data_IF_499586920592
#
_entry.id   IF_499586920592
#
_cell.length_a   1.000
_cell.length_b   1.000
_cell.length_c   1.000
_cell.angle_alpha   90.00
_cell.angle_beta   90.00
_cell.angle_gamma   90.00
#
_symmetry.space_group_name_H-M   'P 1'
#
loop_
_entity.id
_entity.type
_entity.pdbx_description
1 polymer ?
#
# COMPACT_ATOMS: atom_id res chain seq x y z
N UNK A 1 -7.26 -7.84 -9.18
CA UNK A 1 -7.73 -6.28 -9.46
C UNK A 1 -7.55 -5.96 -8.42
N UNK A 2 -7.00 -4.81 -8.39
CA UNK A 2 -5.91 -4.09 -6.99
C UNK A 2 -6.84 -3.50 -6.05
N UNK A 3 -6.28 -3.07 -4.90
CA UNK A 3 -6.86 -2.90 -3.71
C UNK A 3 -6.33 -1.33 -3.23
N UNK A 4 -6.76 -0.64 -2.63
CA UNK A 4 -5.99 0.69 -2.00
C UNK A 4 -6.52 1.21 -1.41
N UNK A 5 -6.26 2.03 -0.64
CA UNK A 5 -6.55 2.61 1.17
C UNK A 5 -5.71 3.86 0.97
N UNK A 6 -6.71 4.95 1.07
CA UNK A 6 -6.26 6.11 1.47
C UNK A 6 -7.28 6.85 2.84
N UNK A 7 -6.28 7.77 3.24
CA UNK A 7 -6.19 8.32 4.81
C UNK A 7 -5.96 9.51 4.81
N UNK A 8 -7.00 10.83 5.25
CA UNK A 8 -6.53 12.05 5.43
C UNK A 8 -7.64 12.08 6.60
N UNK A 9 -6.77 13.02 7.51
CA UNK A 9 -7.35 12.61 9.18
C UNK A 9 -6.05 13.30 10.16
N UNK A 10 -6.30 12.99 11.86
CA UNK A 10 -5.67 12.74 12.34
C UNK A 10 -4.70 11.46 12.29
N UNK A 11 -3.55 12.38 12.72
CA UNK A 11 -2.21 11.30 12.70
C UNK A 11 -2.27 10.19 13.34
N UNK A 12 -2.59 9.41 12.15
CA UNK A 12 -2.58 7.48 13.08
C UNK A 12 -1.16 6.52 12.93
N UNK A 13 -0.73 5.22 12.96
CA UNK A 13 -0.37 4.45 12.48
C UNK A 13 -0.53 4.27 11.00
N UNK A 14 0.32 3.89 10.35
CA UNK A 14 -0.50 3.16 9.09
C UNK A 14 -0.90 1.83 9.05
N UNK A 15 -0.58 0.97 10.21
CA UNK A 15 -0.96 -0.01 10.81
C UNK A 15 -2.05 -0.31 11.26
N UNK A 16 -2.69 0.69 11.60
CA UNK A 16 -4.17 0.92 11.98
C UNK A 16 -4.99 0.89 11.09
N UNK A 17 -4.92 1.29 10.01
CA UNK A 17 -5.47 0.98 8.36
C UNK A 17 -5.17 0.15 7.63
N UNK A 18 -4.02 -0.29 7.22
CA UNK A 18 -3.60 -1.50 6.56
C UNK A 18 -3.73 -2.60 6.91
N UNK A 19 -3.44 -2.63 8.53
CA UNK A 19 -3.15 -3.92 9.15
C UNK A 19 -3.67 -4.43 9.85
N UNK A 20 -4.33 -3.87 10.92
CA UNK A 20 -5.19 -3.96 12.18
C UNK A 20 -6.26 -4.06 11.99
N UNK A 21 -7.23 -3.56 11.22
CA UNK A 21 -8.78 -3.63 11.04
C UNK A 21 -9.10 -5.26 10.34
N UNK A 22 -9.88 -5.68 10.88
CA UNK A 22 -10.52 -6.82 10.30
C UNK A 22 -11.13 -6.47 8.69
N UNK A 23 -10.94 -7.40 7.84
CA UNK A 23 -11.22 -6.70 6.30
C UNK A 23 -9.72 -5.99 5.71
N UNK A 24 -8.53 -5.59 6.88
CA UNK A 24 -7.75 -4.42 6.19
C UNK A 24 -6.90 -5.15 4.53
N UNK A 25 -5.96 -4.08 4.26
CA UNK A 25 -5.94 -3.82 3.08
C UNK A 25 -4.71 -5.24 2.50
N UNK A 26 -4.17 -5.26 3.79
CA UNK A 26 -2.96 -6.68 3.96
C UNK A 26 -3.87 -7.79 3.61
N UNK A 27 -4.78 -7.96 4.68
CA UNK A 27 -5.84 -9.35 4.48
C UNK A 27 -6.55 -9.38 3.23
N UNK A 28 -6.81 -8.38 2.67
CA UNK A 28 -7.69 -8.22 1.52
C UNK A 28 -6.69 -9.02 0.09
N UNK A 29 -5.50 -8.56 0.28
CA UNK A 29 -4.79 -9.02 -0.20
C UNK A 29 -4.24 -10.21 -0.50
N UNK A 30 -4.20 -11.39 0.33
CA UNK A 30 -4.31 -12.42 0.72
C UNK A 30 -5.64 -12.91 0.46
N UNK A 31 -6.52 -12.79 0.35
CA UNK A 31 -8.49 -13.40 0.52
C UNK A 31 -8.77 -12.23 -0.61
N UNK A 32 -8.55 -12.36 -1.82
CA UNK A 32 -9.18 -11.15 -2.62
C UNK A 32 -10.83 -12.25 -3.24
N UNK A 33 -11.86 -11.55 -2.58
CA UNK A 33 -12.82 -12.53 -2.63
C UNK A 33 -13.45 -12.34 -4.59
N UNK A 34 -13.38 -11.25 -4.78
CA UNK A 34 -13.53 -10.62 -6.68
C UNK A 34 -12.88 -11.03 -6.99
N UNK A 35 -11.55 -11.84 -6.74
CA UNK A 35 -10.63 -11.99 -8.02
C UNK A 35 -10.94 -13.34 -8.11
N UNK A 36 -10.44 -14.34 -9.55
CA UNK A 36 -10.56 -15.69 -9.62
C UNK A 36 -9.31 -16.17 -9.41
N UNK A 37 -8.35 -15.45 -8.77
CA UNK A 37 -7.31 -15.98 -7.82
C UNK A 37 -6.85 -15.88 -6.78
N UNK A 38 -8.02 -14.84 -6.22
CA UNK A 38 -8.40 -14.85 -4.93
C UNK A 38 -6.25 -14.40 -3.84
N UNK A 39 -5.95 -13.37 -4.90
CA UNK A 39 -4.46 -12.87 -4.42
C UNK A 39 -3.97 -11.67 -5.14
N UNK A 40 -3.71 -11.10 -4.56
CA UNK A 40 -3.27 -9.36 -5.26
C UNK A 40 -1.80 -9.77 -4.50
N UNK A 41 -0.93 -10.27 -5.30
CA UNK A 41 0.64 -10.87 -4.94
C UNK A 41 1.82 -10.29 -5.49
N UNK A 42 1.56 -9.06 -6.38
CA UNK A 42 2.34 -8.80 -7.49
C UNK A 42 2.93 -7.41 -7.18
N UNK A 43 2.80 -7.16 -6.06
CA UNK A 43 3.77 -6.38 -5.16
C UNK A 43 2.55 -5.21 -4.50
N UNK A 44 3.14 -4.22 -3.64
CA UNK A 44 2.53 -3.02 -2.61
C UNK A 44 3.30 -2.18 -2.91
N UNK A 45 2.57 -0.81 -1.94
CA UNK A 45 3.04 0.44 -1.91
C UNK A 45 2.37 1.10 -0.86
N UNK A 46 3.07 2.49 -0.28
CA UNK A 46 3.08 3.07 0.67
C UNK A 46 3.40 4.19 0.31
N UNK A 47 2.45 5.07 0.54
CA UNK A 47 3.44 6.84 0.14
C UNK A 47 2.33 7.66 1.28
N UNK A 48 3.32 8.23 1.94
CA UNK A 48 3.11 8.78 3.82
C UNK A 48 3.55 10.39 3.70
N UNK A 49 2.83 11.04 4.07
CA UNK A 49 3.70 12.14 4.65
C UNK A 49 3.77 12.32 5.53
N UNK A 50 4.83 12.86 5.99
CA UNK A 50 5.62 13.59 7.30
C UNK A 50 5.76 15.05 7.65
N UNK A 51 7.41 14.92 7.70
CA UNK A 51 7.68 15.81 8.18
C UNK A 51 7.97 17.14 7.09
N UNK A 52 8.51 16.68 6.11
CA UNK A 52 8.52 17.22 4.93
C UNK A 52 7.43 16.97 3.60
N UNK A 53 7.82 18.02 3.05
CA UNK A 53 6.56 17.89 1.36
C UNK A 53 6.35 16.78 0.57
N UNK A 54 7.26 16.56 0.64
CA UNK A 54 7.95 15.05 -0.45
C UNK A 54 7.08 14.06 0.69
N UNK A 55 6.45 13.35 -0.40
CA UNK A 55 6.27 11.83 0.63
C UNK A 55 7.34 10.95 0.96
N UNK A 56 7.00 10.27 2.05
CA UNK A 56 8.05 8.91 1.83
C UNK A 56 7.81 7.78 1.29
N UNK A 57 8.10 6.78 -0.12
CA UNK A 57 7.93 5.74 -0.63
C UNK A 57 8.46 4.51 -0.03
N UNK A 58 7.31 3.36 0.02
CA UNK A 58 7.77 2.03 -0.12
C UNK A 58 6.90 1.36 -0.76
N UNK A 59 7.61 0.96 -2.24
CA UNK A 59 7.41 -0.21 -2.74
C UNK A 59 8.11 -1.37 -3.10
N UNK A 60 7.34 -2.74 -3.17
CA UNK A 60 7.90 -3.76 -3.22
C UNK A 60 7.42 -4.71 -4.55
N UNK A 61 7.89 -5.83 -4.75
CA UNK A 61 7.17 -6.41 -5.63
C UNK A 61 6.74 -7.81 -4.54
N UNK A 62 7.07 -8.08 -3.70
CA UNK A 62 6.69 -8.93 -2.91
C UNK A 62 5.43 -8.99 -2.03
N UNK A 63 4.44 -10.02 -1.99
CA UNK A 63 2.87 -9.93 -1.15
C UNK A 63 2.80 -9.35 -0.28
N UNK A 64 2.08 -8.34 -0.24
CA UNK A 64 1.60 -7.44 1.55
C UNK A 64 2.39 -8.30 2.71
N UNK A 65 1.60 -9.47 2.63
CA UNK A 65 1.36 -10.06 3.61
C UNK A 65 2.69 -10.96 4.52
N UNK A 66 3.16 -10.97 3.19
CA UNK A 66 4.74 -11.70 3.53
C UNK A 66 5.75 -10.92 3.38
N UNK A 67 5.78 -9.69 3.45
CA UNK A 67 6.69 -8.54 4.00
C UNK A 67 6.56 -7.97 5.64
N UNK A 68 7.84 -8.61 6.22
CA UNK A 68 8.18 -7.99 7.57
C UNK A 68 8.62 -6.79 7.61
N UNK A 69 8.95 -5.89 6.58
CA UNK A 69 9.84 -4.86 6.58
C UNK A 69 8.49 -3.88 6.17
N UNK A 70 7.70 -4.12 5.30
CA UNK A 70 6.10 -3.16 5.49
C UNK A 70 5.73 -4.09 6.47
N UNK A 71 5.44 -4.51 7.55
CA UNK A 71 4.37 -4.47 8.25
C UNK A 71 5.56 -3.50 9.71
N UNK A 72 6.87 -4.08 9.85
CA UNK A 72 7.91 -3.13 11.28
C UNK A 72 7.32 -1.31 10.56
N UNK A 73 7.40 -1.27 9.34
CA UNK A 73 7.32 0.53 9.11
C UNK A 73 6.39 1.01 9.37
N UNK A 74 4.89 -0.15 9.16
CA UNK A 74 3.65 0.45 9.64
C UNK A 74 3.10 1.02 10.56
N UNK A 75 3.68 0.08 11.64
CA UNK A 75 3.68 0.06 12.97
C UNK A 75 4.39 1.46 13.60
N UNK A 76 5.59 2.22 13.17
CA UNK A 76 6.27 2.83 13.63
C UNK A 76 5.94 4.33 13.04
N UNK A 77 5.75 4.39 11.52
CA UNK A 77 5.04 5.41 10.85
C UNK A 77 4.17 6.25 10.94
N UNK A 78 3.84 7.38 11.51
CA UNK A 78 2.17 8.01 11.69
C UNK A 78 1.71 8.94 10.91
N UNK A 79 1.07 9.20 10.11
CA UNK A 79 1.13 10.04 9.28
C UNK A 79 -0.92 10.40 9.41
N UNK A 80 -0.86 12.06 9.00
CA UNK A 80 -2.34 12.28 8.89
C UNK A 80 -2.16 12.50 7.01
N UNK A 81 -1.87 11.95 6.63
CA UNK A 81 -2.50 11.96 5.12
C UNK A 81 -1.41 10.36 4.44
N UNK A 82 -1.78 9.41 4.05
CA UNK A 82 -1.10 8.71 2.84
C UNK A 82 -2.32 7.50 1.96
N UNK A 83 -1.74 6.86 0.97
CA UNK A 83 -2.00 6.19 0.36
C UNK A 83 -1.34 5.02 0.18
N UNK A 84 -1.96 3.81 0.30
CA UNK A 84 -2.03 2.57 0.38
C UNK A 84 -2.17 1.58 -1.03
N UNK A 85 -1.52 0.80 -1.45
CA UNK A 85 -1.78 -0.05 -2.72
C UNK A 85 -1.40 -1.72 -2.62
N UNK A 86 -2.44 -2.24 -3.06
CA UNK A 86 -1.65 -3.73 -3.06
C UNK A 86 -2.30 -3.89 -4.46
N UNK A 87 -1.15 -4.83 -5.35
CA UNK A 87 -1.24 -4.91 -7.01
C UNK A 87 -1.55 -6.46 -7.13
N UNK A 88 -2.44 -6.38 -7.92
CA UNK A 88 -2.62 -7.83 -9.42
C UNK A 88 -2.42 -7.36 -10.30
N UNK A 89 -1.51 -7.87 -11.39
CA UNK A 89 -1.17 -7.35 -12.58
C UNK A 89 -1.65 -7.99 -13.46
N UNK A 90 -2.39 -7.60 -14.53
CA UNK A 90 -3.25 -8.11 -15.54
C UNK A 90 -2.20 -7.62 -16.47
N UNK A 91 -1.09 -8.35 -17.13
CA UNK A 91 -0.09 -7.83 -18.51
C UNK A 91 0.68 -7.14 -18.00
N UNK A 92 0.93 -6.27 -17.26
CA UNK A 92 2.44 -5.30 -17.41
C UNK A 92 2.96 -6.28 -16.44
N UNK A 93 4.34 -6.02 -16.65
CA UNK A 93 5.49 -6.24 -15.81
C UNK A 93 5.37 -6.62 -14.79
N UNK A 94 5.82 -7.08 -13.85
CA UNK A 94 5.95 -7.23 -12.61
C UNK A 94 7.25 -6.86 -12.14
N UNK A 95 7.42 -5.40 -11.51
CA UNK A 95 8.82 -4.90 -10.86
C UNK A 95 7.84 -3.89 -10.19
N UNK A 96 9.01 -3.50 -9.26
CA UNK A 96 9.13 -2.07 -8.48
C UNK A 96 8.44 -0.85 -9.15
N UNK A 97 8.43 -0.54 -9.90
CA UNK A 97 8.41 0.98 -10.94
C UNK A 97 6.89 0.69 -11.27
N UNK A 98 5.98 -0.35 -11.65
CA UNK A 98 4.82 -0.71 -11.77
C UNK A 98 3.96 -0.66 -9.97
N UNK A 99 4.99 -0.79 -9.11
CA UNK A 99 4.00 -0.30 -7.97
C UNK A 99 3.30 0.83 -7.62
N UNK A 100 2.02 0.92 -7.14
CA UNK A 100 2.07 2.15 -6.42
C UNK A 100 1.71 2.47 -5.26
N UNK A 101 2.05 3.32 -4.93
CA UNK A 101 1.51 4.61 -5.40
C UNK A 101 2.40 5.20 -6.28
N UNK A 102 2.60 6.19 -6.80
CA UNK A 102 3.41 7.07 -7.75
C UNK A 102 3.93 8.38 -7.26
N UNK A 103 4.92 8.89 -6.99
CA UNK A 103 5.62 10.26 -6.24
C UNK A 103 6.30 10.72 -7.72
N UNK A 104 6.45 12.39 -7.85
CA UNK A 104 6.49 13.11 -8.61
C UNK A 104 6.88 14.49 -7.29
N UNK A 105 7.69 14.72 -6.62
CA UNK A 105 8.09 16.12 -5.88
C UNK A 105 7.36 15.92 -5.20
N UNK A 106 6.11 16.44 -4.59
CA UNK A 106 5.26 16.36 -3.46
C UNK A 106 3.85 15.74 -3.50
N UNK A 107 3.90 15.13 -4.18
CA UNK A 107 2.72 14.83 -5.17
C UNK A 107 2.34 12.96 -5.28
N UNK A 108 1.44 12.43 -4.84
CA UNK A 108 1.56 11.43 -4.93
C UNK A 108 0.49 11.03 -5.74
N UNK A 109 0.25 9.48 -6.37
CA UNK A 109 -0.86 9.26 -7.26
C UNK A 109 -0.87 8.00 -7.16
N UNK A 110 -2.27 7.09 -7.24
CA UNK A 110 -2.48 5.95 -7.71
C UNK A 110 -3.61 5.75 -8.08
N UNK A 111 -4.46 4.61 -8.89
CA UNK A 111 -5.28 4.08 -9.54
C UNK A 111 -5.69 2.77 -9.34
N UNK A 112 -6.74 1.97 -9.49
CA UNK A 112 -6.87 0.63 -9.35
C UNK A 112 -6.34 -0.22 -10.28
#
# INVERSE_FOLDING_TARGET
>A
MCRWAAYVGEPVFLSDIIANPVHCLIDQSRNAEECKTNLNADGFGVAWYGHRPEPGLYRDVHPAWSDPNLRALSEQVKSALFLAHVRASTGSAISRNNCHPFAVDRWSFMHN
#
